data_IF_108313833142
#
_entry.id   IF_108313833142
#
_cell.length_a   1.000
_cell.length_b   1.000
_cell.length_c   1.000
_cell.angle_alpha   90.00
_cell.angle_beta   90.00
_cell.angle_gamma   90.00
#
_symmetry.space_group_name_H-M   'P 1'
#
loop_
_entity.id
_entity.type
_entity.pdbx_description
1 polymer ?
#
# COMPACT_ATOMS: atom_id res chain seq x y z
N UNK A 1 12.26 34.15 10.48
CA UNK A 1 10.77 34.11 11.42
C UNK A 1 10.97 32.13 12.03
N UNK A 2 10.92 31.84 13.16
CA UNK A 2 10.40 30.60 13.29
C UNK A 2 9.17 30.22 13.22
N UNK A 3 9.10 29.23 12.18
CA UNK A 3 8.11 28.60 12.17
C UNK A 3 7.21 28.06 13.85
N UNK A 4 6.13 28.77 13.64
CA UNK A 4 5.58 28.80 15.02
C UNK A 4 4.52 27.20 14.70
N UNK A 5 5.11 26.04 15.12
CA UNK A 5 4.37 24.83 15.33
C UNK A 5 2.90 25.15 15.49
N UNK A 6 1.85 24.69 14.98
CA UNK A 6 0.80 25.15 15.14
C UNK A 6 0.46 23.93 16.31
N UNK A 7 -0.09 24.20 17.78
CA UNK A 7 0.03 23.32 18.62
C UNK A 7 -1.07 21.96 18.39
N UNK A 8 -0.36 20.80 18.16
CA UNK A 8 -1.75 19.59 18.19
C UNK A 8 -1.67 19.11 17.11
N UNK A 9 -0.62 19.14 15.96
CA UNK A 9 -0.38 18.39 14.91
C UNK A 9 0.17 17.29 15.48
N UNK A 10 -0.04 15.87 14.93
CA UNK A 10 0.93 14.68 15.02
C UNK A 10 1.98 14.79 13.86
N UNK A 11 3.59 15.17 14.46
CA UNK A 11 4.58 15.15 13.91
C UNK A 11 5.31 13.87 13.34
N UNK A 12 5.71 13.65 12.00
CA UNK A 12 6.33 12.46 12.02
C UNK A 12 7.93 12.74 11.82
N UNK A 13 8.61 12.77 12.85
CA UNK A 13 10.08 12.69 13.02
C UNK A 13 11.20 12.34 11.99
N UNK A 14 10.74 11.18 11.15
CA UNK A 14 11.36 10.23 10.73
C UNK A 14 10.91 9.35 9.43
N UNK A 15 11.56 9.91 8.35
CA UNK A 15 11.43 9.00 7.02
C UNK A 15 12.18 7.51 6.86
N UNK A 16 12.54 6.48 6.13
CA UNK A 16 13.41 6.15 5.80
C UNK A 16 13.56 6.06 4.53
N UNK A 17 14.49 5.87 3.53
CA UNK A 17 14.91 6.79 2.34
C UNK A 17 15.78 4.56 1.89
N UNK A 18 15.50 4.36 0.81
CA UNK A 18 15.15 3.52 -0.26
C UNK A 18 15.88 4.04 -1.17
N UNK A 19 16.65 3.17 -1.42
CA UNK A 19 17.67 2.78 -2.94
C UNK A 19 18.08 1.93 -3.72
N UNK A 20 17.02 2.06 -4.66
CA UNK A 20 17.07 0.70 -5.72
C UNK A 20 18.74 0.05 -6.36
N UNK A 21 19.78 0.72 -6.15
CA UNK A 21 20.96 0.48 -6.43
C UNK A 21 21.73 -0.48 -5.46
N UNK A 22 21.10 -0.29 -4.21
CA UNK A 22 21.37 -1.16 -2.59
C UNK A 22 20.75 -2.11 -2.56
N UNK A 23 19.68 -2.33 -3.40
CA UNK A 23 18.73 -3.24 -3.01
C UNK A 23 18.06 -3.08 -1.86
N UNK A 24 17.75 -2.00 -1.10
CA UNK A 24 17.19 -1.78 0.30
C UNK A 24 15.80 -1.98 0.02
N UNK A 25 15.37 -2.99 1.45
CA UNK A 25 13.85 -3.59 1.88
C UNK A 25 14.01 -3.19 3.41
N UNK A 26 12.59 -3.78 3.79
CA UNK A 26 12.38 -4.07 4.93
C UNK A 26 11.72 -5.83 4.59
N UNK A 27 11.83 -6.67 5.80
CA UNK A 27 11.48 -7.67 5.23
C UNK A 27 10.63 -8.25 7.02
N UNK A 28 9.55 -8.83 6.67
CA UNK A 28 9.15 -9.72 7.63
C UNK A 28 8.03 -10.87 7.14
N UNK A 29 8.41 -11.86 7.74
CA UNK A 29 7.65 -12.94 7.93
C UNK A 29 6.53 -13.33 9.34
N UNK A 30 5.37 -13.14 9.10
CA UNK A 30 4.51 -13.46 10.36
C UNK A 30 4.58 -14.79 10.78
N UNK A 31 4.63 -14.95 11.88
CA UNK A 31 4.36 -16.26 12.99
C UNK A 31 3.21 -16.94 12.14
N UNK A 32 2.01 -16.60 12.21
CA UNK A 32 0.82 -17.22 12.10
C UNK A 32 -0.20 -16.43 11.01
N UNK A 33 -0.85 -16.60 10.14
CA UNK A 33 -1.86 -16.03 8.96
C UNK A 33 -2.57 -14.85 10.18
N UNK A 34 -2.63 -14.33 8.91
CA UNK A 34 -4.14 -13.16 10.20
C UNK A 34 -5.56 -13.51 9.45
N UNK A 35 -6.27 -12.41 9.33
CA UNK A 35 -7.26 -12.76 8.90
C UNK A 35 -7.36 -11.81 7.29
N UNK A 36 -7.01 -13.37 6.23
CA UNK A 36 -6.86 -13.27 5.17
C UNK A 36 -7.85 -12.14 4.36
N UNK A 37 -9.13 -12.72 4.47
CA UNK A 37 -10.17 -11.84 3.88
C UNK A 37 -10.72 -10.98 4.71
N UNK A 38 -10.08 -9.47 5.74
CA UNK A 38 -9.86 -8.81 6.14
C UNK A 38 -8.75 -7.99 6.86
N UNK A 39 -8.35 -7.10 6.04
CA UNK A 39 -7.09 -6.50 6.80
C UNK A 39 -6.97 -5.14 5.89
N UNK A 40 -6.22 -4.13 6.77
CA UNK A 40 -6.21 -2.57 5.74
C UNK A 40 -4.25 -2.21 5.90
N UNK A 41 -4.14 -1.83 4.95
CA UNK A 41 -2.41 -1.55 5.05
C UNK A 41 -2.70 -0.08 4.79
N UNK A 42 -1.91 0.56 5.71
CA UNK A 42 -1.70 1.97 5.33
C UNK A 42 0.46 2.36 5.19
N UNK A 43 0.26 3.36 4.70
CA UNK A 43 1.55 3.79 4.65
C UNK A 43 1.79 5.04 3.83
N UNK A 44 2.75 6.12 4.02
CA UNK A 44 3.15 6.98 3.27
C UNK A 44 4.61 6.64 1.94
N UNK A 45 4.50 7.18 1.29
CA UNK A 45 5.56 6.92 -0.03
C UNK A 45 5.41 8.33 -0.80
N UNK A 46 7.20 8.16 -1.07
CA UNK A 46 7.64 9.79 -1.65
C UNK A 46 8.94 8.90 -2.68
N UNK A 47 8.09 9.21 -4.08
CA UNK A 47 9.34 8.84 -5.13
C UNK A 47 10.21 9.46 -5.25
N UNK A 48 11.54 9.08 -6.33
CA UNK A 48 12.59 9.38 -6.24
C UNK A 48 12.88 9.16 -7.59
N UNK A 49 11.82 8.93 -8.70
CA UNK A 49 11.95 8.63 -9.97
C UNK A 49 10.38 8.37 -10.74
N UNK A 50 10.78 8.74 -11.72
CA UNK A 50 8.97 8.26 -12.57
C UNK A 50 9.84 7.36 -13.79
N UNK A 51 8.53 6.88 -14.28
CA UNK A 51 9.18 6.30 -15.46
C UNK A 51 9.19 4.62 -15.16
N UNK A 52 9.54 4.80 -13.97
CA UNK A 52 10.30 2.60 -13.53
C UNK A 52 8.80 2.15 -12.70
N UNK A 53 9.60 0.45 -12.81
CA UNK A 53 8.09 0.35 -11.48
C UNK A 53 9.50 -0.39 -10.15
N UNK A 54 8.42 0.58 -9.32
CA UNK A 54 8.64 0.40 -7.82
C UNK A 54 7.69 -0.58 -7.28
N UNK A 55 8.10 -1.64 -5.93
CA UNK A 55 7.05 -2.22 -5.36
C UNK A 55 7.07 -1.74 -4.27
N UNK A 56 5.93 -1.41 -3.49
CA UNK A 56 5.35 -0.17 -2.39
C UNK A 56 5.23 -1.55 -1.44
N UNK A 57 4.73 -2.48 -1.18
CA UNK A 57 4.36 -3.40 -0.28
C UNK A 57 4.03 -4.79 -1.03
N UNK A 58 4.63 -6.01 -0.66
CA UNK A 58 4.16 -7.34 -1.27
C UNK A 58 4.56 -8.05 -0.29
N UNK A 59 3.71 -9.01 -0.80
CA UNK A 59 4.04 -10.77 -0.25
C UNK A 59 4.12 -11.82 -0.89
N UNK A 60 4.87 -12.94 -0.86
CA UNK A 60 5.45 -14.13 -1.59
C UNK A 60 5.18 -15.01 -0.84
N UNK A 61 4.52 -16.28 -1.30
CA UNK A 61 3.97 -17.55 -0.85
C UNK A 61 4.84 -18.47 -1.61
N UNK A 62 6.18 -18.84 -1.04
CA UNK A 62 6.88 -19.78 -1.76
C UNK A 62 6.62 -21.19 -2.55
N UNK A 63 4.89 -21.71 -1.46
CA UNK A 63 4.48 -23.01 -1.86
C UNK A 63 3.51 -23.12 -3.37
N UNK A 64 3.28 -24.31 -3.46
CA UNK A 64 2.75 -24.80 -4.92
C UNK A 64 1.58 -24.74 -4.43
N UNK A 65 0.45 -24.01 -5.47
CA UNK A 65 1.05 -22.94 -6.34
C UNK A 65 1.50 -21.90 -5.75
N UNK A 66 2.26 -21.49 -6.13
CA UNK A 66 3.19 -19.99 -5.83
C UNK A 66 2.11 -19.13 -6.09
N UNK A 67 1.65 -18.17 -4.72
CA UNK A 67 0.94 -16.98 -5.03
C UNK A 67 1.67 -15.72 -4.39
N UNK A 68 1.44 -14.31 -4.95
CA UNK A 68 2.17 -13.25 -4.38
C UNK A 68 0.91 -12.19 -4.72
N UNK A 69 1.17 -11.62 -3.63
CA UNK A 69 0.69 -10.11 -3.77
C UNK A 69 1.42 -8.71 -3.76
N UNK A 70 0.97 -7.81 -4.82
CA UNK A 70 1.77 -6.63 -4.88
C UNK A 70 0.92 -5.27 -4.89
N UNK A 71 1.21 -3.96 -4.48
CA UNK A 71 1.12 -2.44 -5.01
C UNK A 71 2.63 -1.98 -5.38
N UNK A 72 2.68 -1.57 -6.15
CA UNK A 72 3.39 -1.09 -7.18
C UNK A 72 3.20 0.48 -7.77
N UNK A 73 4.11 1.01 -8.06
CA UNK A 73 4.03 2.25 -9.04
C UNK A 73 4.69 1.10 -10.24
N UNK A 74 3.92 1.40 -11.59
CA UNK A 74 3.75 0.74 -13.02
C UNK A 74 5.19 2.14 -13.50
N UNK A 75 5.21 1.49 -14.61
CA UNK A 75 6.40 2.03 -15.27
C UNK A 75 5.95 3.63 -16.04
N UNK A 76 4.43 3.31 -16.75
CA UNK A 76 3.56 4.60 -16.75
C UNK A 76 3.27 5.22 -16.13
N UNK A 77 3.77 5.41 -14.38
CA UNK A 77 3.12 6.33 -13.40
C UNK A 77 1.75 6.21 -12.35
N UNK A 78 1.14 4.87 -13.19
CA UNK A 78 0.00 4.42 -12.30
C UNK A 78 0.42 3.86 -10.86
N UNK A 79 -0.97 3.50 -10.48
CA UNK A 79 -0.71 2.40 -9.49
C UNK A 79 -0.81 1.09 -9.70
N UNK A 80 -0.50 -0.05 -9.20
CA UNK A 80 -1.43 -1.40 -9.43
C UNK A 80 -1.29 -2.11 -8.05
N UNK A 81 -2.65 -2.47 -8.27
CA UNK A 81 -2.69 -3.11 -6.64
C UNK A 81 -3.27 -4.83 -7.21
N UNK A 82 -2.33 -5.83 -7.06
CA UNK A 82 -2.87 -7.37 -7.21
C UNK A 82 -2.91 -8.52 -6.90
N UNK A 83 -3.57 -9.48 -6.55
CA UNK A 83 -3.76 -10.44 -5.49
C UNK A 83 -3.06 -11.74 -6.67
N UNK A 84 -2.52 -12.89 -6.93
CA UNK A 84 -2.45 -13.67 -7.99
C UNK A 84 -1.99 -15.43 -7.32
N UNK A 85 -2.79 -15.99 -7.03
CA UNK A 85 -2.38 -17.46 -6.79
C UNK A 85 -1.83 -18.39 -7.53
N UNK A 86 -1.17 -17.99 -8.18
CA UNK A 86 0.23 -18.64 -9.02
C UNK A 86 -0.87 -19.34 -10.69
N UNK A 87 -1.87 -19.01 -10.73
CA UNK A 87 -2.69 -19.55 -11.73
C UNK A 87 -3.47 -17.68 -12.67
N UNK A 88 -4.29 -17.55 -11.64
CA UNK A 88 -5.29 -16.41 -11.91
C UNK A 88 -4.76 -15.56 -11.09
N UNK A 89 -5.20 -13.63 -11.55
CA UNK A 89 -5.64 -12.77 -10.52
C UNK A 89 -7.02 -13.07 -9.84
N UNK A 90 -6.54 -13.22 -8.66
CA UNK A 90 -7.76 -13.07 -7.69
C UNK A 90 -8.37 -11.54 -7.36
N UNK A 91 -7.40 -10.44 -7.85
CA UNK A 91 -7.96 -9.26 -7.99
C UNK A 91 -6.91 -8.52 -8.54
N UNK A 92 -7.27 -7.56 -9.59
CA UNK A 92 -6.68 -6.52 -10.04
C UNK A 92 -6.80 -5.16 -10.35
N UNK A 93 -6.10 -4.09 -9.56
CA UNK A 93 -6.93 -2.68 -9.81
C UNK A 93 -5.79 -2.05 -10.54
N UNK A 94 -5.83 -0.93 -11.57
CA UNK A 94 -4.59 0.02 -12.25
C UNK A 94 -5.20 1.56 -11.94
N UNK A 95 -4.80 1.98 -11.34
CA UNK A 95 -5.40 3.48 -11.41
C UNK A 95 -5.49 4.49 -12.75
N UNK A 96 -6.34 5.47 -13.16
CA UNK A 96 -6.18 6.41 -14.23
C UNK A 96 -5.17 7.01 -13.77
N UNK A 97 -5.24 7.53 -12.43
CA UNK A 97 -4.50 8.53 -11.94
C UNK A 97 -2.59 8.34 -12.03
N UNK A 98 -1.83 9.24 -12.22
CA UNK A 98 -0.60 9.27 -12.26
C UNK A 98 0.22 10.10 -11.08
N UNK A 99 1.33 9.39 -10.89
CA UNK A 99 1.90 9.69 -9.39
C UNK A 99 3.01 10.27 -10.31
N UNK A 100 3.21 11.61 -10.63
CA UNK A 100 4.17 12.10 -11.16
C UNK A 100 5.26 13.05 -10.54
N UNK A 101 4.48 13.74 -9.21
CA UNK A 101 5.16 14.89 -8.48
C UNK A 101 6.44 13.90 -7.50
N UNK A 102 7.57 14.72 -7.57
CA UNK A 102 8.82 13.88 -7.24
C UNK A 102 8.52 14.51 -5.72
N UNK A 103 7.84 15.57 -5.87
CA UNK A 103 8.25 16.57 -4.30
C UNK A 103 7.06 16.02 -3.33
N UNK A 104 5.81 15.27 -3.83
CA UNK A 104 5.03 14.98 -2.74
C UNK A 104 4.85 13.99 -2.28
N UNK A 105 4.53 13.55 -0.94
CA UNK A 105 4.16 12.66 -0.85
C UNK A 105 3.29 11.56 -0.74
N UNK A 106 2.55 10.82 -1.08
CA UNK A 106 1.59 9.64 -1.36
C UNK A 106 0.88 8.66 -0.47
N UNK A 107 0.18 9.21 0.68
CA UNK A 107 -0.75 8.09 1.34
C UNK A 107 -1.60 7.69 0.74
N UNK A 108 -0.97 6.26 0.99
CA UNK A 108 -1.95 4.98 -0.01
C UNK A 108 -2.44 4.28 1.26
N UNK A 109 -3.91 3.66 1.41
CA UNK A 109 -4.17 2.68 2.25
C UNK A 109 -5.11 2.19 0.98
N UNK A 110 -4.77 0.18 1.09
CA UNK A 110 -5.79 -0.37 0.71
C UNK A 110 -6.68 -1.23 2.04
N UNK A 111 -7.74 -1.33 1.41
CA UNK A 111 -8.61 -1.88 2.90
C UNK A 111 -9.60 -3.00 1.95
N UNK A 112 -9.02 -4.04 2.51
CA UNK A 112 -10.06 -5.49 1.90
C UNK A 112 -11.19 -6.20 3.11
N UNK A 113 -11.95 -6.43 3.00
CA UNK A 113 -12.95 -7.38 3.27
C UNK A 113 -13.93 -8.19 2.38
N UNK A 114 -13.34 -8.98 1.86
CA UNK A 114 -14.21 -10.33 0.67
C UNK A 114 -15.12 -10.94 1.24
N UNK A 115 -15.72 -10.87 2.15
CA UNK A 115 -17.10 -11.25 3.10
C UNK A 115 -18.28 -10.14 2.55
N UNK A 116 -17.63 -9.03 1.86
CA UNK A 116 -18.86 -8.16 1.70
C UNK A 116 -19.66 -8.93 0.00
N UNK A 117 -20.56 -8.69 0.17
CA UNK A 117 -21.67 -9.21 -0.79
C UNK A 117 -21.73 -8.12 -2.39
N UNK A 118 -21.42 -7.07 -1.87
CA UNK A 118 -20.74 -6.06 -3.34
C UNK A 118 -19.73 -6.24 -3.34
N UNK A 119 -19.30 -6.59 -4.75
CA UNK A 119 -17.78 -6.54 -5.41
C UNK A 119 -17.22 -5.37 -4.98
N UNK A 120 -17.67 -4.02 -5.30
CA UNK A 120 -16.96 -2.85 -4.65
C UNK A 120 -16.38 -2.53 -3.10
N UNK A 121 -17.39 -2.80 -2.58
CA UNK A 121 -16.88 -3.06 -1.08
C UNK A 121 -16.30 -3.85 -0.62
N UNK A 122 -15.67 -5.08 -1.09
CA UNK A 122 -14.15 -5.89 -0.84
C UNK A 122 -12.95 -5.46 -1.03
N UNK A 123 -12.84 -4.60 -1.84
CA UNK A 123 -11.57 -3.46 -1.96
C UNK A 123 -12.18 -2.18 -1.76
N UNK A 124 -11.08 -1.53 -1.21
CA UNK A 124 -11.10 -0.23 -1.55
C UNK A 124 -9.68 0.52 -1.63
N UNK A 125 -9.28 1.43 -2.41
CA UNK A 125 -7.92 2.17 -2.56
C UNK A 125 -8.47 3.82 -2.05
N UNK A 126 -7.54 4.16 -1.14
CA UNK A 126 -7.62 5.67 -0.62
C UNK A 126 -6.31 5.70 -0.90
N UNK A 127 -5.75 7.35 -1.55
CA UNK A 127 -4.85 7.94 -2.15
C UNK A 127 -5.28 9.70 -0.98
N UNK A 128 -4.24 9.75 -0.02
CA UNK A 128 -4.40 11.32 0.49
C UNK A 128 -5.73 11.31 1.04
N UNK A 129 -5.69 10.64 1.62
CA UNK A 129 -7.42 10.73 2.42
C UNK A 129 -8.73 10.21 1.56
N UNK A 130 -8.74 10.53 -0.14
CA UNK A 130 -9.58 10.26 -0.54
C UNK A 130 -9.46 8.79 -1.60
N UNK A 131 -10.90 8.69 -1.66
CA UNK A 131 -11.04 7.06 -2.00
C UNK A 131 -11.01 7.28 -3.58
N UNK A 132 -9.93 6.40 -4.09
CA UNK A 132 -9.72 6.37 -5.25
C UNK A 132 -10.77 5.38 -6.32
N UNK A 133 -11.89 5.93 -7.37
CA UNK A 133 -12.45 5.41 -7.92
C UNK A 133 -12.73 4.68 -9.19
N UNK A 134 -11.35 5.49 -9.73
CA UNK A 134 -11.31 6.28 -11.29
C UNK A 134 -9.93 4.71 -11.70
N UNK A 135 -10.53 3.60 -12.64
CA UNK A 135 -9.75 2.55 -12.48
C UNK A 135 -9.54 2.66 -14.10
N UNK A 136 -8.40 2.57 -14.67
CA UNK A 136 -8.52 2.09 -16.20
C UNK A 136 -8.88 0.09 -15.91
N UNK A 137 -8.29 -0.17 -15.18
CA UNK A 137 -8.93 -1.93 -14.78
C UNK A 137 -9.29 -2.17 -13.54
N UNK A 138 -10.04 -2.54 -13.39
CA UNK A 138 -10.84 -3.02 -12.09
C UNK A 138 -11.82 -4.66 -11.91
N UNK A 139 -10.80 -5.08 -11.40
CA UNK A 139 -11.15 -6.98 -10.87
C UNK A 139 -11.11 -7.26 -9.50
N UNK A 140 -12.71 -7.07 -9.10
CA UNK A 140 -12.23 -6.99 -7.66
C UNK A 140 -12.27 -8.56 -7.30
N UNK A 141 -11.69 -8.98 -5.91
CA UNK A 141 -11.78 -10.10 -5.58
C UNK A 141 -12.94 -10.78 -5.45
N UNK A 142 -13.52 -12.30 -6.14
CA UNK A 142 -14.47 -12.96 -5.15
C UNK A 142 -14.89 -13.08 -3.82
N UNK A 143 -16.32 -13.25 -3.59
CA UNK A 143 -16.64 -13.51 -2.27
C UNK A 143 -16.11 -13.77 -1.46
N UNK A 144 -15.58 -14.14 -0.14
CA UNK A 144 -14.75 -15.24 0.76
C UNK A 144 -13.61 -15.73 -0.11
N UNK A 145 -12.47 -15.08 -0.89
CA UNK A 145 -11.58 -15.19 -1.08
C UNK A 145 -10.46 -14.90 -0.33
N UNK A 146 -9.48 -15.81 0.14
CA UNK A 146 -8.47 -15.29 1.24
C UNK A 146 -7.24 -14.53 0.19
N UNK A 147 -6.91 -13.70 0.64
CA UNK A 147 -6.33 -12.61 0.11
C UNK A 147 -4.52 -13.23 0.42
N UNK A 148 -3.45 -12.67 -0.30
CA UNK A 148 -1.84 -13.46 -0.42
C UNK A 148 -1.14 -11.95 0.70
N UNK A 149 -1.51 -10.78 1.07
CA UNK A 149 -1.41 -10.50 1.64
C UNK A 149 -2.16 -11.07 3.65
N UNK A 150 -1.33 -10.61 4.51
CA UNK A 150 -1.74 -10.76 5.82
C UNK A 150 -1.20 -12.24 6.27
N UNK A 151 -1.24 -12.79 5.32
CA UNK A 151 -0.70 -14.60 5.56
C UNK A 151 0.88 -14.86 6.18
N UNK A 152 0.94 -16.08 7.00
CA UNK A 152 2.47 -16.69 7.27
C UNK A 152 3.53 -16.41 6.35
N UNK A 153 3.44 -15.79 5.40
CA UNK A 153 4.48 -15.38 4.15
C UNK A 153 5.43 -14.31 4.31
N UNK A 154 6.41 -14.37 3.63
CA UNK A 154 7.52 -13.12 3.16
C UNK A 154 6.63 -11.50 2.78
N UNK A 155 6.98 -10.85 3.80
CA UNK A 155 6.59 -9.41 3.46
C UNK A 155 7.38 -8.50 2.92
N UNK A 156 7.31 -7.79 2.34
CA UNK A 156 8.15 -6.53 1.86
C UNK A 156 7.86 -5.46 1.43
N UNK A 157 8.74 -4.11 2.11
CA UNK A 157 8.40 -2.90 2.15
C UNK A 157 9.07 -2.24 1.28
N UNK A 158 9.01 -1.35 0.50
CA UNK A 158 10.07 -1.06 -0.86
C UNK A 158 10.73 -2.41 -1.88
N UNK A 159 10.82 -3.48 -1.59
CA UNK A 159 10.51 -4.75 -2.78
C UNK A 159 9.81 -5.45 -3.25
N UNK A 160 10.05 -6.12 -4.11
CA UNK A 160 9.49 -7.57 -4.08
C UNK A 160 10.37 -8.87 -3.69
N UNK A 161 9.98 -10.07 -4.30
CA UNK A 161 10.53 -11.22 -4.63
C UNK A 161 11.39 -11.54 -5.77
N UNK A 162 12.54 -11.49 -5.46
CA UNK A 162 13.66 -12.19 -6.50
C UNK A 162 13.23 -12.74 -7.94
N UNK A 163 12.61 -13.50 -7.31
CA UNK A 163 11.96 -14.61 -8.39
C UNK A 163 11.06 -13.70 -9.04
N UNK A 164 10.55 -12.60 -8.58
CA UNK A 164 9.37 -12.06 -9.41
C UNK A 164 9.95 -10.80 -10.05
N UNK A 165 10.68 -10.14 -9.98
CA UNK A 165 11.38 -9.03 -9.97
C UNK A 165 11.73 -8.26 -8.71
N UNK A 166 12.46 -8.21 -8.44
CA UNK A 166 12.47 -7.28 -7.02
C UNK A 166 11.84 -5.73 -7.24
N UNK A 167 11.92 -5.32 -7.99
CA UNK A 167 11.88 -3.51 -8.34
C UNK A 167 11.36 -3.06 -7.43
N UNK A 168 13.07 -2.58 -6.57
CA UNK A 168 13.09 -1.66 -5.94
C UNK A 168 12.84 -0.81 -5.70
N UNK A 169 12.13 -0.32 -4.53
CA UNK A 169 11.90 1.85 -4.43
C UNK A 169 12.81 2.20 -4.65
N UNK A 170 13.40 2.87 -5.16
CA UNK A 170 13.95 4.63 -4.57
C UNK A 170 12.74 5.78 -4.44
N UNK A 171 13.21 5.78 -3.28
CA UNK A 171 12.29 6.89 -2.55
C UNK A 171 12.64 6.57 -1.10
N UNK A 172 11.53 7.36 -0.51
CA UNK A 172 10.94 7.60 1.00
C UNK A 172 9.84 6.80 1.64
N UNK A 173 9.95 6.25 2.88
CA UNK A 173 8.81 5.29 2.98
C UNK A 173 8.88 5.68 4.64
N UNK A 174 7.08 6.29 5.08
CA UNK A 174 7.00 6.21 6.62
C UNK A 174 5.73 6.29 6.60
N UNK A 175 5.71 5.80 8.23
CA UNK A 175 4.22 5.19 8.95
C UNK A 175 4.00 4.17 8.39
N UNK A 176 4.40 3.27 7.86
CA UNK A 176 3.85 2.02 7.37
C UNK A 176 2.84 1.18 8.60
N UNK A 177 2.04 0.48 8.48
CA UNK A 177 1.26 -0.14 9.47
C UNK A 177 0.17 -1.28 8.35
N UNK A 178 -0.18 -2.40 9.08
CA UNK A 178 -0.67 -3.31 8.31
C UNK A 178 -1.74 -3.67 10.08
N UNK A 179 -3.15 -3.66 9.48
CA UNK A 179 -4.48 -3.62 10.89
C UNK A 179 -4.49 -5.09 10.37
N UNK A 180 -4.34 -6.02 11.17
CA UNK A 180 -5.63 -7.07 11.18
C UNK A 180 -6.88 -7.25 11.44
N UNK A 181 -7.98 -7.63 10.98
CA UNK A 181 -8.95 -8.41 10.86
C UNK A 181 -9.98 -7.00 11.03
N UNK A 182 -9.92 -5.88 10.27
CA UNK A 182 -10.25 -4.51 10.18
C UNK A 182 -10.20 -3.88 8.37
N UNK A 183 -11.45 -4.17 8.32
CA UNK A 183 -11.21 -3.13 6.71
C UNK A 183 -11.61 -1.17 6.98
N UNK A 184 -10.41 -0.66 7.63
CA UNK A 184 -10.51 0.46 7.86
C UNK A 184 -10.64 1.67 6.57
N UNK A 185 -10.66 2.91 6.61
CA UNK A 185 -10.87 4.25 5.80
C UNK A 185 -9.84 4.89 6.09
N UNK A 186 -9.48 5.76 5.02
CA UNK A 186 -8.10 6.29 4.96
C UNK A 186 -8.07 7.76 6.32
N UNK A 187 -9.23 7.93 6.96
CA UNK A 187 -9.37 8.65 8.16
C UNK A 187 -8.93 8.08 9.57
N UNK A 188 -8.94 6.76 9.71
CA UNK A 188 -8.19 6.04 10.43
C UNK A 188 -6.78 5.99 10.72
N UNK A 189 -5.89 6.69 9.94
CA UNK A 189 -4.77 6.83 9.26
C UNK A 189 -4.47 8.51 9.45
N UNK A 190 -4.93 9.16 9.09
CA UNK A 190 -4.52 10.71 8.59
C UNK A 190 -5.75 11.53 8.88
N UNK A 191 -5.60 12.92 8.77
CA UNK A 191 -6.84 14.13 8.70
C UNK A 191 -6.43 14.71 7.66
N UNK A 192 -7.51 15.77 6.90
CA UNK A 192 -7.10 17.11 6.43
C UNK A 192 -6.77 18.14 7.68
N UNK A 193 -5.83 18.84 7.23
CA UNK A 193 -5.56 19.75 8.41
C UNK A 193 -6.83 20.81 8.02
N UNK A 194 -7.14 21.55 9.18
CA UNK A 194 -8.62 22.22 8.92
C UNK A 194 -8.12 23.85 7.95
N UNK A 195 -7.14 24.28 8.40
CA UNK A 195 -6.54 25.74 8.25
C UNK A 195 -6.12 25.72 6.52
N UNK A 196 -4.92 24.30 6.20
CA UNK A 196 -4.76 24.48 4.70
C UNK A 196 -5.53 23.29 3.85
N UNK A 197 -6.06 22.31 4.64
CA UNK A 197 -6.72 21.64 3.54
C UNK A 197 -5.83 20.54 3.38
N UNK A 198 -4.85 20.18 3.72
CA UNK A 198 -3.93 19.63 3.39
C UNK A 198 -3.73 18.17 4.46
N UNK A 199 -3.64 17.06 3.28
CA UNK A 199 -4.18 15.74 3.92
C UNK A 199 -2.82 15.03 4.59
N UNK A 200 -2.46 14.65 5.85
CA UNK A 200 -1.58 15.07 6.93
C UNK A 200 -1.92 13.49 7.92
N UNK A 201 -0.71 12.86 8.16
CA UNK A 201 -0.88 12.03 9.63
C UNK A 201 -1.40 12.01 10.57
N UNK A 202 -1.82 11.21 11.37
CA UNK A 202 -2.55 11.18 12.93
C UNK A 202 -1.49 10.31 13.45
N UNK A 203 -1.47 10.30 14.54
CA UNK A 203 -0.85 9.21 15.90
C UNK A 203 -1.73 7.72 15.40
N UNK A 204 -0.99 6.80 15.21
CA UNK A 204 -1.86 5.51 15.01
C UNK A 204 -1.15 4.63 16.09
N UNK A 205 0.16 4.78 17.32
CA UNK A 205 0.01 4.14 17.84
C UNK A 205 -1.03 4.14 19.56
N UNK A 206 -1.76 3.37 19.24
CA UNK A 206 -2.50 2.43 20.10
C UNK A 206 -1.62 1.56 21.32
#
# INVERSE_FOLDING_TARGET
PANTLAAGGFDVDNSLRFEKGSSDSLTRTFADDGNNDKFTFSGWFKRSEIGVEHRLFSSHNTGSPAGYASMQFHTSDDLIIFNYDGNNNLQYHRTDRKFRDLSAWYHIVIAYDTTQGTASNRFKLYINGVQETSFSTATYPDQNTDMYYNNNVIHYVGAGDSANGANFLSGYVSEVCLVDNAQLAADSFGEFDSSSGIWKPIDVSG
#
